data_IF_026948478619
#
_entry.id   IF_026948478619
#
_cell.length_a   1.000
_cell.length_b   1.000
_cell.length_c   1.000
_cell.angle_alpha   90.00
_cell.angle_beta   90.00
_cell.angle_gamma   90.00
#
_symmetry.space_group_name_H-M   'P 1'
#
loop_
_entity.id
_entity.type
_entity.pdbx_description
1 polymer ?
#
# COMPACT_ATOMS: atom_id res chain seq x y z
N UNK A 1 -46.29 -46.32 24.88
CA UNK A 1 -46.23 -47.02 23.72
C UNK A 1 -45.38 -47.53 24.02
N UNK A 2 -44.87 -49.43 22.71
CA UNK A 2 -44.30 -49.98 22.94
C UNK A 2 -42.66 -49.93 22.99
N UNK A 3 -42.33 -50.95 23.32
CA UNK A 3 -41.46 -52.10 23.29
C UNK A 3 -40.93 -52.37 21.91
N UNK A 4 -39.29 -52.70 21.34
CA UNK A 4 -38.53 -53.73 22.12
C UNK A 4 -37.49 -53.41 21.31
N UNK A 5 -36.21 -54.09 21.58
CA UNK A 5 -35.30 -54.90 22.58
C UNK A 5 -34.22 -55.28 22.32
N UNK A 6 -33.45 -55.75 22.87
CA UNK A 6 -32.30 -56.38 23.10
C UNK A 6 -31.95 -57.43 21.91
N UNK A 7 -30.99 -57.47 21.59
CA UNK A 7 -30.35 -59.17 21.69
C UNK A 7 -28.46 -58.77 20.79
N UNK A 8 -27.51 -59.10 22.13
CA UNK A 8 -27.09 -60.20 22.26
C UNK A 8 -26.54 -60.67 21.23
N UNK A 9 -25.34 -61.50 20.95
CA UNK A 9 -24.26 -62.11 22.06
C UNK A 9 -22.85 -62.29 21.41
N UNK A 10 -21.99 -61.85 22.60
CA UNK A 10 -20.60 -62.60 22.04
C UNK A 10 -19.78 -63.25 21.33
N UNK A 11 -18.26 -63.31 21.65
CA UNK A 11 -17.75 -64.06 21.53
C UNK A 11 -16.31 -63.63 22.11
N UNK A 12 -15.60 -63.45 23.07
CA UNK A 12 -14.33 -64.28 23.42
C UNK A 12 -13.05 -65.01 22.52
N UNK A 13 -11.87 -64.85 23.19
CA UNK A 13 -11.47 -64.70 24.59
C UNK A 13 -9.47 -64.92 24.50
N UNK A 14 -8.87 -64.33 25.17
CA UNK A 14 -7.73 -64.19 25.54
C UNK A 14 -6.86 -64.73 24.29
N UNK A 15 -5.58 -63.98 24.43
CA UNK A 15 -4.58 -64.78 25.08
C UNK A 15 -2.65 -64.11 24.86
N UNK A 16 -2.34 -63.98 26.04
CA UNK A 16 -1.19 -63.78 26.43
C UNK A 16 0.12 -64.22 25.95
N UNK A 17 1.26 -63.50 25.60
CA UNK A 17 2.48 -63.91 25.60
C UNK A 17 3.51 -62.51 25.53
N UNK A 18 4.53 -62.89 26.33
CA UNK A 18 5.78 -61.74 26.85
C UNK A 18 6.71 -62.27 25.65
N UNK A 19 7.73 -61.10 25.73
CA UNK A 19 9.44 -61.07 25.66
C UNK A 19 9.58 -62.45 24.84
N UNK A 20 10.85 -61.75 24.02
CA UNK A 20 12.27 -62.57 23.84
C UNK A 20 12.72 -62.17 22.50
N UNK A 21 13.64 -61.49 21.76
CA UNK A 21 14.26 -61.33 20.41
C UNK A 21 15.20 -60.24 20.28
N UNK A 22 16.09 -59.66 20.19
CA UNK A 22 17.09 -59.71 20.14
C UNK A 22 17.71 -59.84 18.24
N UNK A 23 17.37 -59.20 17.40
CA UNK A 23 18.30 -59.16 16.09
C UNK A 23 18.23 -57.72 15.65
N UNK A 24 19.56 -56.99 15.60
CA UNK A 24 19.71 -56.09 14.56
C UNK A 24 19.85 -56.60 13.11
N UNK A 25 18.72 -55.67 12.08
CA UNK A 25 19.26 -56.19 10.32
C UNK A 25 18.86 -54.45 10.21
N UNK A 26 19.95 -53.70 10.05
CA UNK A 26 19.48 -52.58 9.25
C UNK A 26 19.25 -53.11 7.33
N UNK A 27 18.31 -52.49 6.89
CA UNK A 27 18.01 -52.21 6.03
C UNK A 27 16.91 -51.46 5.20
N UNK A 28 17.66 -50.12 5.02
CA UNK A 28 17.37 -49.22 4.26
C UNK A 28 16.74 -49.74 3.08
N UNK A 29 15.61 -49.69 2.79
CA UNK A 29 14.33 -49.81 2.05
C UNK A 29 13.69 -48.51 1.28
N UNK A 30 13.58 -47.71 0.04
CA UNK A 30 12.33 -46.57 0.50
C UNK A 30 11.84 -47.30 -0.73
N UNK A 31 10.49 -46.56 -0.03
CA UNK A 31 9.26 -46.66 -0.19
C UNK A 31 8.31 -45.12 -0.10
N UNK A 32 8.18 -44.28 -1.43
CA UNK A 32 7.36 -43.19 -2.44
C UNK A 32 6.93 -42.34 -1.38
N UNK A 33 7.63 -41.31 -1.61
CA UNK A 33 7.16 -40.29 -1.55
C UNK A 33 6.14 -39.99 -2.73
N UNK A 34 5.11 -39.54 -1.67
CA UNK A 34 4.02 -38.33 -2.41
C UNK A 34 4.64 -36.96 -2.44
N UNK A 35 5.89 -36.83 -3.60
CA UNK A 35 6.28 -34.98 -3.66
C UNK A 35 5.46 -34.94 -4.94
N UNK A 36 4.07 -34.16 -4.90
CA UNK A 36 3.52 -33.27 -5.71
C UNK A 36 4.37 -32.08 -5.58
N UNK A 37 4.94 -31.59 -6.96
CA UNK A 37 5.26 -30.36 -7.01
C UNK A 37 4.37 -29.36 -7.02
N UNK A 38 4.42 -28.77 -5.38
CA UNK A 38 4.31 -27.59 -5.48
C UNK A 38 5.04 -26.93 -6.13
N UNK A 39 4.62 -26.22 -7.27
CA UNK A 39 4.43 -25.28 -8.60
C UNK A 39 4.49 -23.58 -7.36
N UNK A 40 5.65 -23.56 -6.97
CA UNK A 40 5.67 -22.17 -6.44
C UNK A 40 5.71 -21.16 -7.43
N UNK A 41 4.70 -20.71 -8.02
CA UNK A 41 4.88 -19.48 -8.63
C UNK A 41 5.70 -18.30 -7.90
N UNK A 42 7.00 -18.12 -8.14
CA UNK A 42 7.87 -17.18 -7.92
C UNK A 42 7.02 -16.26 -8.56
N UNK A 43 6.19 -15.28 -7.93
CA UNK A 43 5.94 -13.72 -8.30
C UNK A 43 7.55 -12.49 -8.57
N UNK A 44 7.86 -13.02 -9.79
CA UNK A 44 8.81 -12.51 -10.66
C UNK A 44 8.95 -10.96 -11.01
N UNK A 45 8.24 -10.18 -9.56
CA UNK A 45 8.42 -8.31 -9.90
C UNK A 45 9.91 -8.39 -10.31
N UNK A 46 10.26 -7.52 -11.04
CA UNK A 46 11.43 -6.87 -11.52
C UNK A 46 12.39 -6.45 -10.59
N UNK A 47 13.42 -4.96 -10.55
CA UNK A 47 13.86 -4.49 -9.72
C UNK A 47 12.71 -3.03 -9.78
N UNK A 48 12.59 -2.57 -8.42
CA UNK A 48 11.89 -0.88 -8.27
C UNK A 48 12.65 -0.38 -8.67
N UNK A 49 12.43 0.72 -9.25
CA UNK A 49 13.27 2.06 -9.56
C UNK A 49 12.85 3.41 -8.90
N UNK A 50 13.64 4.12 -8.30
CA UNK A 50 12.44 5.61 -7.57
C UNK A 50 11.86 6.23 -9.84
N UNK A 51 10.49 6.30 -9.51
CA UNK A 51 10.06 7.37 -10.80
C UNK A 51 9.84 8.57 -9.77
N UNK A 52 9.69 9.64 -10.74
CA UNK A 52 10.19 10.77 -10.40
C UNK A 52 11.45 11.42 -10.29
N UNK A 53 11.21 13.11 -9.68
CA UNK A 53 10.25 13.49 -8.91
C UNK A 53 9.85 13.90 -10.34
N UNK A 54 8.47 14.12 -9.68
CA UNK A 54 6.97 14.86 -10.92
C UNK A 54 7.00 16.03 -9.91
N UNK A 55 6.95 17.22 -11.02
CA UNK A 55 6.40 18.09 -9.51
C UNK A 55 5.40 19.05 -9.99
N UNK A 56 4.13 19.21 -8.96
CA UNK A 56 2.89 19.32 -9.38
C UNK A 56 2.34 20.40 -8.66
N UNK A 57 1.72 21.52 -9.60
CA UNK A 57 1.18 22.56 -8.80
C UNK A 57 -0.60 22.53 -8.47
N UNK A 58 -0.71 22.64 -7.05
CA UNK A 58 -2.39 22.14 -6.55
C UNK A 58 -2.92 23.15 -6.10
N UNK A 59 -4.31 23.58 -6.06
CA UNK A 59 -5.31 24.82 -5.52
C UNK A 59 -5.62 23.85 -4.35
N UNK A 60 -5.12 24.55 -2.88
CA UNK A 60 -6.09 24.36 -1.81
C UNK A 60 -6.64 24.95 -1.05
N UNK A 61 -7.80 24.47 -0.22
CA UNK A 61 -8.93 24.76 0.72
C UNK A 61 -8.78 24.11 1.99
N UNK A 62 -9.27 25.00 2.94
CA UNK A 62 -9.55 24.87 4.37
C UNK A 62 -10.86 24.08 4.30
N UNK A 63 -11.28 22.42 4.21
CA UNK A 63 -12.54 22.42 4.22
C UNK A 63 -13.75 22.86 5.18
N UNK A 64 -13.27 23.10 6.51
CA UNK A 64 -13.68 23.10 7.45
C UNK A 64 -14.17 23.99 7.56
N UNK A 65 -13.54 25.16 6.96
CA UNK A 65 -13.78 26.79 6.90
C UNK A 65 -13.90 27.52 5.82
N UNK A 66 -14.24 26.42 4.55
CA UNK A 66 -14.11 27.03 3.25
C UNK A 66 -13.29 28.36 2.97
N UNK A 67 -12.00 28.27 3.25
CA UNK A 67 -11.12 29.17 3.09
C UNK A 67 -10.19 28.66 2.02
N UNK A 68 -10.02 29.21 0.68
CA UNK A 68 -9.11 28.83 -0.49
C UNK A 68 -8.14 29.49 -0.41
N UNK A 69 -6.98 28.85 -0.66
CA UNK A 69 -5.95 29.71 -0.83
C UNK A 69 -5.36 29.77 -1.92
N UNK A 70 -4.60 31.08 -2.38
CA UNK A 70 -4.92 31.75 -3.55
C UNK A 70 -3.40 31.77 -4.18
N UNK A 71 -2.30 31.46 -3.24
CA UNK A 71 -1.07 31.12 -3.62
C UNK A 71 -1.20 29.42 -3.94
N UNK A 72 -0.91 28.80 -5.28
CA UNK A 72 -0.89 27.42 -5.84
C UNK A 72 0.15 27.11 -4.66
N UNK A 73 0.10 25.72 -4.61
CA UNK A 73 0.75 24.70 -3.41
C UNK A 73 1.65 23.82 -4.52
N UNK A 74 3.09 23.72 -4.07
CA UNK A 74 3.80 22.73 -5.23
C UNK A 74 3.95 21.36 -3.87
N UNK A 75 4.06 20.32 -5.49
CA UNK A 75 4.21 19.15 -4.59
C UNK A 75 5.37 18.58 -5.31
N UNK A 76 6.11 18.12 -4.90
CA UNK A 76 7.49 17.14 -5.65
C UNK A 76 6.75 15.35 -5.11
N UNK A 77 6.54 14.71 -5.92
CA UNK A 77 5.88 13.48 -5.96
C UNK A 77 7.00 12.28 -6.37
N UNK A 78 7.48 11.46 -6.28
CA UNK A 78 8.24 10.29 -6.13
C UNK A 78 7.89 8.98 -5.62
N UNK A 79 7.61 7.88 -6.62
CA UNK A 79 7.66 6.44 -5.56
C UNK A 79 8.77 5.45 -6.25
N UNK A 80 8.74 4.58 -5.67
CA UNK A 80 9.06 3.29 -6.07
C UNK A 80 8.92 2.26 -7.28
N UNK A 81 8.61 2.22 -8.24
CA UNK A 81 8.06 1.58 -9.28
C UNK A 81 8.74 0.15 -9.70
N UNK A 82 8.29 -1.24 -9.66
CA UNK A 82 9.11 -2.03 -10.59
C UNK A 82 9.09 -1.66 -11.77
N UNK A 83 10.20 -2.11 -13.09
CA UNK A 83 10.25 -1.56 -14.20
C UNK A 83 9.78 -2.35 -15.23
N UNK A 84 9.66 -3.39 -14.69
CA UNK A 84 9.15 -4.75 -15.36
C UNK A 84 8.12 -5.67 -14.11
N UNK A 85 7.25 -6.38 -14.83
CA UNK A 85 6.36 -7.26 -13.89
C UNK A 85 6.10 -8.28 -15.21
N UNK A 86 6.29 -9.59 -14.61
CA UNK A 86 4.95 -10.91 -15.47
C UNK A 86 3.74 -10.36 -15.80
N UNK A 87 2.82 -11.06 -16.71
CA UNK A 87 1.68 -11.14 -17.09
C UNK A 87 1.13 -11.85 -15.93
N UNK A 88 0.26 -10.79 -15.29
CA UNK A 88 -1.18 -11.92 -14.01
C UNK A 88 -0.32 -12.08 -12.76
N UNK A 89 1.36 -11.53 -13.02
CA UNK A 89 1.80 -11.34 -11.37
C UNK A 89 1.42 -10.12 -10.95
N UNK A 90 1.36 -10.54 -9.59
CA UNK A 90 1.51 -9.20 -8.37
C UNK A 90 2.82 -8.31 -8.34
N UNK A 91 1.44 -6.44 -8.60
CA UNK A 91 2.40 -5.43 -8.24
C UNK A 91 2.69 -4.90 -7.43
N UNK A 92 4.05 -4.94 -6.42
CA UNK A 92 3.80 -4.56 -5.50
C UNK A 92 3.75 -3.14 -4.85
N UNK A 93 3.02 -2.64 -4.24
CA UNK A 93 2.36 -1.64 -3.61
C UNK A 93 3.42 -0.36 -3.56
N UNK A 94 3.74 0.64 -4.02
CA UNK A 94 4.39 1.90 -4.60
C UNK A 94 4.74 2.70 -2.73
N UNK A 95 5.90 2.46 -2.64
CA UNK A 95 6.53 3.16 -1.55
C UNK A 95 6.33 4.96 -2.42
N UNK A 96 6.02 5.24 -1.78
CA UNK A 96 5.49 7.07 -1.89
C UNK A 96 5.74 7.93 -1.29
N UNK A 97 7.02 8.79 -1.56
CA UNK A 97 7.32 10.03 -0.62
C UNK A 97 6.44 10.98 -1.28
N UNK A 98 5.98 12.36 -1.18
CA UNK A 98 5.83 13.72 -1.40
C UNK A 98 5.94 14.81 -0.56
N UNK A 99 6.74 15.45 -1.08
CA UNK A 99 7.63 16.84 -0.21
C UNK A 99 5.89 18.11 -1.48
N UNK A 100 5.49 18.62 -0.08
CA UNK A 100 4.91 19.48 -0.23
C UNK A 100 5.05 20.80 0.08
N UNK A 101 5.09 22.25 -0.56
CA UNK A 101 5.52 22.97 -0.64
C UNK A 101 4.52 24.30 -0.15
N UNK A 102 4.01 24.94 0.78
CA UNK A 102 2.52 25.35 0.95
C UNK A 102 2.63 26.85 0.25
N UNK A 103 1.38 27.25 0.10
CA UNK A 103 1.81 29.12 -0.30
C UNK A 103 1.87 29.61 0.26
N UNK A 104 2.52 30.77 0.11
CA UNK A 104 2.62 32.03 0.86
C UNK A 104 1.27 32.43 2.17
N UNK A 105 0.20 32.63 1.27
CA UNK A 105 -0.73 33.07 2.65
C UNK A 105 -0.84 31.95 3.38
N UNK A 106 -1.26 30.33 3.02
CA UNK A 106 -1.12 29.58 3.76
C UNK A 106 -0.01 29.37 5.24
N UNK A 107 0.89 29.62 4.79
CA UNK A 107 1.66 30.13 5.77
C UNK A 107 1.77 31.05 6.69
N UNK A 108 1.28 32.51 6.01
CA UNK A 108 1.30 33.51 7.11
C UNK A 108 -0.07 33.42 7.80
N UNK A 109 -1.13 32.92 7.03
CA UNK A 109 -2.35 31.74 8.31
C UNK A 109 -1.78 31.02 9.69
N UNK A 110 -1.17 30.25 9.35
CA UNK A 110 -0.61 29.30 10.51
C UNK A 110 0.26 30.50 10.95
N UNK A 111 0.78 31.70 10.96
CA UNK A 111 1.60 32.09 11.96
C UNK A 111 0.70 33.06 12.45
N UNK A 112 -0.50 33.53 11.79
CA UNK A 112 -1.35 34.74 12.79
C UNK A 112 -2.25 34.01 13.74
N UNK A 113 -2.38 32.55 13.38
CA UNK A 113 -2.59 31.79 14.09
C UNK A 113 -2.25 31.23 15.35
N UNK A 114 -0.65 31.53 15.28
CA UNK A 114 0.27 31.35 16.55
C UNK A 114 1.07 29.24 16.31
N UNK A 115 0.21 28.97 15.61
CA UNK A 115 1.19 27.62 14.98
C UNK A 115 2.51 27.87 14.91
N UNK A 116 3.01 26.27 15.63
CA UNK A 116 4.17 26.42 15.81
C UNK A 116 4.85 25.34 15.41
N UNK A 117 4.02 24.20 14.95
CA UNK A 117 4.18 22.54 14.57
C UNK A 117 2.82 21.93 13.61
N UNK A 118 3.08 21.51 12.99
CA UNK A 118 2.14 20.39 12.26
C UNK A 118 2.34 19.35 12.22
N UNK A 119 1.19 18.12 12.40
CA UNK A 119 1.75 16.58 11.89
C UNK A 119 0.68 16.45 11.87
N UNK A 120 0.65 15.30 10.59
CA UNK A 120 -0.68 14.25 10.68
C UNK A 120 -0.39 13.07 9.22
N UNK A 121 -1.73 12.83 8.55
CA UNK A 121 -1.66 11.86 7.44
C UNK A 121 -2.29 12.91 6.08
N UNK A 122 -1.85 12.15 5.21
CA UNK A 122 -2.50 12.77 4.03
C UNK A 122 -3.22 11.31 2.98
N UNK A 123 -4.58 11.63 2.30
CA UNK A 123 -5.01 10.34 1.42
C UNK A 123 -4.34 10.95 -0.20
N UNK A 124 -3.37 10.48 -1.20
CA UNK A 124 -2.60 11.43 -1.92
C UNK A 124 -3.63 10.17 -2.99
N UNK A 125 -4.68 10.50 -4.20
CA UNK A 125 -4.86 10.42 -5.48
C UNK A 125 -3.81 9.55 -6.27
N UNK A 126 -4.25 9.06 -6.55
CA UNK A 126 -3.49 8.42 -7.57
C UNK A 126 -4.39 7.62 -9.07
N UNK A 127 -3.71 7.08 -10.05
CA UNK A 127 -4.84 6.57 -11.17
C UNK A 127 -3.64 5.34 -11.75
N UNK A 128 -4.11 3.99 -11.80
CA UNK A 128 -3.90 3.32 -12.91
C UNK A 128 -4.50 3.09 -13.95
N UNK A 129 -3.56 3.15 -15.21
CA UNK A 129 -4.31 2.73 -16.81
C UNK A 129 -3.80 1.69 -17.02
N UNK A 130 -4.08 0.83 -18.28
CA UNK A 130 -2.99 0.05 -19.03
C UNK A 130 -3.59 -1.44 -18.87
N UNK A 131 -2.23 -2.11 -18.69
CA UNK A 131 -2.44 -3.39 -18.62
C UNK A 131 -2.10 -3.88 -16.98
N UNK A 132 -3.43 -3.49 -16.20
CA UNK A 132 -3.31 -3.50 -14.81
C UNK A 132 -5.21 -4.33 -15.11
N UNK A 133 -5.01 -5.49 -14.19
CA UNK A 133 -6.30 -6.11 -14.23
C UNK A 133 -7.73 -5.34 -13.52
N UNK A 134 -7.16 -4.00 -12.99
CA UNK A 134 -8.16 -3.39 -12.46
C UNK A 134 -8.11 -2.00 -12.44
N UNK A 135 -8.22 -1.03 -13.47
CA UNK A 135 -7.99 0.26 -13.76
C UNK A 135 -8.37 0.95 -13.14
N UNK A 136 -8.42 2.63 -12.56
CA UNK A 136 -9.12 3.23 -11.73
C UNK A 136 -8.06 4.23 -11.21
N UNK A 137 -8.92 4.73 -10.29
CA UNK A 137 -8.59 5.63 -9.24
C UNK A 137 -7.98 4.79 -8.09
N UNK A 138 -7.03 5.00 -7.02
CA UNK A 138 -6.72 4.65 -5.99
C UNK A 138 -6.36 5.57 -4.84
N UNK A 139 -6.06 5.32 -3.35
CA UNK A 139 -5.76 6.42 -2.56
C UNK A 139 -4.55 5.79 -2.18
N UNK A 140 -2.81 6.43 -1.81
CA UNK A 140 -2.24 5.92 -0.88
C UNK A 140 -2.45 7.08 0.22
N UNK A 141 -2.61 6.22 1.84
CA UNK A 141 -2.15 6.83 2.77
C UNK A 141 -0.55 7.50 3.43
N UNK A 142 -0.32 8.44 3.73
CA UNK A 142 0.55 9.64 4.13
C UNK A 142 0.92 9.87 5.00
N UNK A 143 1.82 9.20 5.95
CA UNK A 143 1.92 10.00 7.23
C UNK A 143 2.72 11.33 6.87
N UNK A 144 2.67 12.23 7.32
CA UNK A 144 2.93 13.89 7.75
C UNK A 144 3.74 13.74 9.39
N UNK A 145 5.10 13.68 9.43
CA UNK A 145 5.65 13.83 10.57
C UNK A 145 5.85 15.04 10.82
N UNK A 146 6.09 15.52 12.38
CA UNK A 146 6.27 16.57 12.81
C UNK A 146 6.84 17.79 12.19
N UNK A 147 6.36 18.61 11.95
CA UNK A 147 7.20 19.78 11.45
C UNK A 147 7.22 21.26 12.27
N UNK A 148 8.34 21.69 11.57
CA UNK A 148 8.10 23.47 12.58
C UNK A 148 7.42 24.18 11.81
N UNK A 149 6.73 24.98 11.67
CA UNK A 149 6.11 26.33 10.92
C UNK A 149 7.34 27.24 11.56
N UNK A 150 8.24 27.66 9.93
CA UNK A 150 9.04 28.72 10.24
C UNK A 150 8.69 29.95 10.28
N UNK A 151 9.10 31.09 11.36
CA UNK A 151 8.96 32.17 11.40
C UNK A 151 8.67 33.28 10.44
N UNK A 152 9.37 32.94 9.23
CA UNK A 152 9.32 33.49 7.98
C UNK A 152 9.18 32.35 6.73
N UNK A 153 8.58 33.11 5.64
CA UNK A 153 8.10 31.88 4.30
C UNK A 153 7.48 30.72 4.30
N UNK A 154 7.68 29.73 3.48
CA UNK A 154 6.50 28.82 3.10
C UNK A 154 6.83 27.96 4.10
N UNK A 155 5.81 27.00 4.32
CA UNK A 155 6.40 25.87 5.08
C UNK A 155 6.60 24.51 3.95
N UNK A 156 7.31 23.67 4.91
CA UNK A 156 7.62 22.71 3.80
C UNK A 156 7.29 21.25 4.46
N UNK A 157 6.79 20.29 3.86
CA UNK A 157 6.29 18.65 4.86
C UNK A 157 6.56 17.86 3.51
N UNK A 158 7.08 17.07 4.26
CA UNK A 158 7.46 15.51 3.75
C UNK A 158 6.21 14.58 4.62
N UNK A 159 5.58 13.89 3.27
CA UNK A 159 4.59 13.03 3.58
C UNK A 159 5.16 11.54 3.01
N UNK A 160 5.02 10.64 3.81
CA UNK A 160 6.10 9.53 3.13
C UNK A 160 4.47 8.26 3.48
N UNK A 161 4.59 7.19 2.32
CA UNK A 161 3.57 6.20 2.44
C UNK A 161 3.79 5.06 1.66
N UNK A 162 2.96 3.90 1.63
CA UNK A 162 2.68 2.87 0.66
C UNK A 162 1.74 2.57 -0.01
N UNK A 163 1.50 2.86 -1.71
CA UNK A 163 0.13 2.60 -1.87
C UNK A 163 -0.53 1.23 -2.09
N UNK A 164 -1.60 0.89 -2.77
CA UNK A 164 -1.63 -0.71 -2.72
C UNK A 164 -1.37 -1.32 -4.21
N UNK A 165 -1.04 -2.82 -3.20
CA UNK A 165 -0.95 -3.43 -4.26
C UNK A 165 -1.50 -3.67 -5.31
N UNK A 166 -1.49 -4.61 -6.13
CA UNK A 166 -2.01 -4.33 -7.31
C UNK A 166 -1.76 -5.85 -8.57
N UNK A 167 -2.63 -6.01 -9.14
CA UNK A 167 -2.14 -7.27 -10.09
C UNK A 167 -2.07 -6.76 -11.53
N UNK A 168 -1.35 -6.89 -12.43
CA UNK A 168 -0.90 -6.86 -13.77
C UNK A 168 -2.08 -7.49 -14.74
N UNK A 169 -2.33 -7.26 -15.98
CA UNK A 169 -2.59 -8.07 -16.85
C UNK A 169 -2.41 -9.28 -17.08
N UNK A 170 -2.85 -10.07 -17.71
CA UNK A 170 -2.65 -10.96 -17.99
C UNK A 170 -1.86 -11.17 -19.31
N UNK A 171 -2.26 -10.63 -20.50
CA UNK A 171 -1.16 -9.87 -21.38
C UNK A 171 -0.43 -8.59 -21.37
N UNK A 172 0.40 -8.95 -22.16
CA UNK A 172 1.59 -7.86 -22.17
C UNK A 172 1.09 -6.48 -22.33
N UNK A 173 1.60 -5.55 -22.18
CA UNK A 173 1.23 -3.85 -22.20
C UNK A 173 2.13 -3.07 -21.27
N UNK A 174 1.95 -1.92 -21.04
CA UNK A 174 2.18 -1.20 -19.96
C UNK A 174 1.21 -0.63 -19.14
N UNK A 175 1.90 -0.64 -17.80
CA UNK A 175 1.00 -0.24 -16.90
C UNK A 175 1.28 1.37 -16.50
N UNK A 176 0.65 2.77 -16.86
CA UNK A 176 0.65 4.00 -16.37
C UNK A 176 0.47 4.62 -14.89
N UNK A 177 1.49 4.91 -14.20
CA UNK A 177 0.91 5.57 -12.94
C UNK A 177 0.75 7.06 -12.48
N UNK A 178 -1.01 7.99 -12.68
CA UNK A 178 -0.40 9.35 -12.63
C UNK A 178 -1.19 9.65 -11.54
N UNK A 179 -0.79 10.55 -10.78
CA UNK A 179 -0.82 11.02 -9.31
C UNK A 179 -1.90 12.53 -9.57
N UNK A 180 -3.16 11.97 -8.67
CA UNK A 180 -4.25 12.69 -8.41
C UNK A 180 -4.40 14.02 -7.44
N UNK A 181 -5.68 14.06 -7.14
CA UNK A 181 -6.07 15.03 -5.80
C UNK A 181 -5.60 14.64 -4.41
N UNK A 182 -4.95 15.26 -3.31
CA UNK A 182 -4.64 14.79 -2.59
C UNK A 182 -5.89 16.01 -0.94
N UNK A 183 -6.16 14.66 -0.04
CA UNK A 183 -6.52 15.27 0.88
C UNK A 183 -5.46 15.42 2.33
N UNK A 184 -5.67 16.47 3.51
CA UNK A 184 -4.60 16.05 4.16
C UNK A 184 -5.39 16.69 5.65
N UNK A 185 -5.11 16.11 6.75
CA UNK A 185 -5.88 16.26 8.33
C UNK A 185 -4.39 16.09 8.74
N UNK A 186 -4.23 17.71 9.27
CA UNK A 186 -3.09 18.07 9.90
C UNK A 186 -2.99 18.73 11.35
N UNK A 187 -2.67 18.11 12.19
CA UNK A 187 -2.62 18.03 13.53
C UNK A 187 -1.95 19.62 13.83
N UNK A 188 -2.02 20.39 14.88
CA UNK A 188 -1.59 21.38 15.45
C UNK A 188 -0.80 21.39 16.36
N UNK A 189 0.11 22.32 17.05
CA UNK A 189 0.29 22.49 18.60
C UNK A 189 -0.51 22.60 19.58
N UNK A 190 -1.67 23.21 18.96
CA UNK A 190 -2.80 23.55 20.18
C UNK A 190 -4.01 22.46 19.99
N UNK A 191 -3.88 20.98 18.83
CA UNK A 191 -4.38 20.11 18.89
C UNK A 191 -5.53 20.29 17.79
N UNK A 192 -5.89 21.82 17.45
CA UNK A 192 -6.69 21.74 16.05
C UNK A 192 -6.11 21.12 14.84
N UNK A 193 -7.17 20.05 13.96
CA UNK A 193 -6.77 19.83 13.20
C UNK A 193 -7.30 20.37 12.06
N UNK A 194 -7.08 20.63 10.93
CA UNK A 194 -7.11 21.35 10.24
C UNK A 194 -7.28 20.34 8.69
N UNK A 195 -8.64 20.45 8.17
CA UNK A 195 -8.97 19.72 6.83
C UNK A 195 -8.34 20.37 5.74
N UNK A 196 -7.65 19.43 5.17
CA UNK A 196 -6.96 20.35 3.67
C UNK A 196 -7.82 19.47 2.68
N UNK A 197 -7.78 20.25 1.56
CA UNK A 197 -8.58 19.71 0.23
C UNK A 197 -7.69 20.36 -0.69
N UNK A 198 -6.61 19.23 -1.61
CA UNK A 198 -5.91 20.18 -2.40
C UNK A 198 -6.47 19.37 -3.62
N UNK A 199 -6.85 20.40 -4.90
CA UNK A 199 -6.86 19.44 -6.18
C UNK A 199 -5.94 19.89 -7.13
N UNK A 200 -5.50 18.95 -8.33
CA UNK A 200 -4.26 18.99 -8.71
C UNK A 200 -5.43 20.20 -10.17
N UNK A 201 -3.89 21.46 -10.21
CA UNK A 201 -4.26 22.55 -11.13
C UNK A 201 -4.21 21.60 -12.72
N UNK A 202 -5.02 22.16 -13.42
CA UNK A 202 -5.24 21.42 -14.87
C UNK A 202 -4.43 21.78 -15.93
N UNK A 203 -4.02 20.76 -16.95
CA UNK A 203 -3.06 21.20 -18.18
C UNK A 203 -1.67 20.70 -17.40
N UNK A 204 -1.21 20.14 -16.27
CA UNK A 204 0.03 19.26 -15.75
C UNK A 204 0.28 17.98 -16.26
N UNK A 205 1.45 17.57 -16.69
CA UNK A 205 1.75 16.15 -17.10
C UNK A 205 1.77 15.75 -15.42
N UNK A 206 0.82 14.72 -15.24
CA UNK A 206 0.84 14.22 -13.37
C UNK A 206 1.35 12.36 -13.87
N UNK A 207 1.64 11.95 -14.74
CA UNK A 207 2.59 10.48 -14.92
C UNK A 207 3.54 10.52 -14.31
N UNK A 208 3.74 9.59 -13.09
CA UNK A 208 4.84 9.66 -12.82
C UNK A 208 5.30 8.30 -13.04
N UNK A 209 4.79 7.36 -13.35
CA UNK A 209 5.68 6.35 -14.27
C UNK A 209 5.18 5.70 -14.89
N UNK A 210 5.83 4.36 -15.54
CA UNK A 210 5.27 3.64 -16.12
C UNK A 210 6.16 2.11 -15.82
N UNK A 211 5.31 1.33 -15.90
CA UNK A 211 5.73 -0.29 -15.52
C UNK A 211 5.37 -1.52 -16.98
N UNK A 212 6.03 -1.70 -17.26
CA UNK A 212 5.94 -2.93 -18.29
C UNK A 212 5.63 -3.90 -17.70
N UNK A 213 4.89 -4.71 -18.56
CA UNK A 213 3.83 -5.99 -18.33
C UNK A 213 4.33 -7.16 -19.35
N UNK A 214 5.56 -7.88 -18.86
CA UNK A 214 6.26 -8.61 -19.95
C UNK A 214 5.84 -10.29 -19.82
#
# INVERSE_FOLDING_TARGET
MQQHGAFSQRTKTTTTRRLGGLAAATACVAALGLSGPATAQASSSGPSVSAGPVTLQYSCKLTDLGTVFNDPWTAEVSADLPTEVAAGASVPGPAVTAKVTTGADAADQLRALNVKTLEGTSAAGYSLAGAVTSPGARTASLTVPQVAVPDTGVVTTTASGTGAAETAASTPGTITVSVGDFTADLTTDSGFVAHVGCTLNPDQDATLGTISVV
#
